data_IF_716709699030
#
_entry.id   IF_716709699030
#
_cell.length_a   1.000
_cell.length_b   1.000
_cell.length_c   1.000
_cell.angle_alpha   90.00
_cell.angle_beta   90.00
_cell.angle_gamma   90.00
#
_symmetry.space_group_name_H-M   'P 1'
#
loop_
_entity.id
_entity.type
_entity.pdbx_description
1 polymer ?
#
# COMPACT_ATOMS: atom_id res chain seq x y z
N UNK A 1 -5.75 -20.64 -4.50
CA UNK A 1 -4.01 -19.93 -3.44
C UNK A 1 -3.49 -19.44 -4.85
N UNK A 2 -4.36 -18.84 -6.14
CA UNK A 2 -3.49 -18.17 -7.24
C UNK A 2 -3.22 -16.61 -6.42
N UNK A 3 -3.68 -16.24 -5.64
CA UNK A 3 -3.72 -14.26 -4.95
C UNK A 3 -2.28 -14.08 -5.12
N UNK A 4 -1.35 -15.23 -4.21
CA UNK A 4 0.14 -15.10 -3.78
C UNK A 4 1.03 -15.23 -4.93
N UNK A 5 0.09 -15.73 -6.46
CA UNK A 5 1.32 -16.17 -7.38
C UNK A 5 0.71 -14.47 -9.03
N UNK A 6 -0.68 -14.28 -8.18
CA UNK A 6 -0.80 -13.10 -9.20
C UNK A 6 -0.04 -11.77 -9.33
N UNK A 7 1.43 -11.43 -8.69
CA UNK A 7 2.09 -10.89 -8.95
C UNK A 7 3.52 -10.70 -8.40
N UNK A 8 4.39 -10.80 -9.72
CA UNK A 8 5.83 -11.15 -9.20
C UNK A 8 6.70 -10.55 -8.47
N UNK A 9 7.41 -12.00 -7.64
CA UNK A 9 8.53 -11.13 -6.66
C UNK A 9 9.48 -10.82 -7.16
N UNK A 10 10.16 -9.36 -7.47
CA UNK A 10 10.81 -8.76 -8.26
C UNK A 10 11.76 -8.99 -7.02
N UNK A 11 13.15 -8.48 -7.85
CA UNK A 11 14.32 -7.87 -6.71
C UNK A 11 14.08 -6.67 -5.99
N UNK A 12 15.03 -6.62 -5.06
CA UNK A 12 15.11 -5.61 -4.06
C UNK A 12 15.28 -4.29 -5.03
N UNK A 13 16.47 -4.35 -6.00
CA UNK A 13 17.04 -3.41 -7.20
C UNK A 13 15.19 -3.41 -8.09
N UNK A 14 14.88 -4.13 -8.56
CA UNK A 14 13.38 -3.85 -9.04
C UNK A 14 12.58 -3.13 -8.62
N UNK A 15 12.60 -3.30 -7.42
CA UNK A 15 11.92 -2.88 -6.39
C UNK A 15 11.46 -1.31 -6.44
N UNK A 16 13.11 -1.33 -5.56
CA UNK A 16 13.75 0.00 -5.59
C UNK A 16 13.53 0.99 -6.66
N UNK A 17 14.22 0.50 -8.09
CA UNK A 17 13.77 1.34 -9.07
C UNK A 17 12.64 1.73 -9.82
N UNK A 18 11.83 0.75 -9.79
CA UNK A 18 10.25 0.94 -10.18
C UNK A 18 9.33 1.83 -8.39
N UNK A 19 9.74 1.55 -7.61
CA UNK A 19 9.49 2.95 -6.86
C UNK A 19 9.67 4.38 -6.94
N UNK A 20 11.32 4.70 -7.68
CA UNK A 20 11.61 5.89 -7.68
C UNK A 20 11.24 6.15 -8.93
N UNK A 21 10.42 5.63 -10.19
CA UNK A 21 10.48 5.60 -11.25
C UNK A 21 8.91 6.14 -10.84
N UNK A 22 8.15 5.88 -10.00
CA UNK A 22 6.76 5.80 -9.41
C UNK A 22 6.99 7.37 -9.23
N UNK A 23 7.89 7.14 -8.13
CA UNK A 23 7.46 8.63 -7.38
C UNK A 23 7.78 10.10 -8.14
N UNK A 24 9.37 9.81 -9.27
CA UNK A 24 9.46 10.79 -10.23
C UNK A 24 7.88 11.28 -11.03
N UNK A 25 7.44 10.18 -11.29
CA UNK A 25 6.44 10.40 -12.00
C UNK A 25 5.11 11.01 -11.84
N UNK A 26 5.22 10.93 -10.52
CA UNK A 26 3.72 11.12 -9.79
C UNK A 26 3.26 9.73 -9.58
N UNK A 27 3.35 8.29 -9.89
CA UNK A 27 2.39 7.47 -9.93
C UNK A 27 2.54 6.81 -8.78
N UNK A 28 0.94 6.28 -8.09
CA UNK A 28 0.88 5.64 -6.71
C UNK A 28 1.62 4.16 -7.19
N UNK A 29 2.82 3.61 -6.26
CA UNK A 29 3.44 2.39 -6.95
C UNK A 29 2.23 1.11 -6.66
N UNK A 30 2.14 0.22 -6.86
CA UNK A 30 1.44 -1.19 -7.18
C UNK A 30 1.80 -2.46 -7.84
N UNK A 31 0.89 -3.19 -7.65
CA UNK A 31 1.28 -4.14 -8.73
C UNK A 31 1.53 -4.00 -10.24
N UNK A 32 2.63 -4.83 -10.32
CA UNK A 32 3.76 -4.39 -11.91
C UNK A 32 3.53 -5.65 -12.78
N UNK A 33 3.03 -5.38 -13.72
CA UNK A 33 2.76 -6.27 -14.88
C UNK A 33 3.28 -5.66 -16.79
N UNK A 34 4.13 -6.45 -17.37
CA UNK A 34 3.92 -5.94 -18.84
C UNK A 34 2.74 -6.15 -19.59
N UNK A 35 2.77 -5.10 -20.44
CA UNK A 35 1.42 -5.00 -21.17
C UNK A 35 0.70 -6.07 -21.64
N UNK A 36 0.68 -7.54 -22.27
CA UNK A 36 0.40 -7.97 -22.80
C UNK A 36 0.01 -8.85 -21.44
N UNK A 37 0.61 -9.49 -19.93
CA UNK A 37 -0.19 -9.41 -19.15
C UNK A 37 -1.10 -8.55 -18.44
N UNK A 38 -1.10 -7.12 -18.62
CA UNK A 38 -2.30 -6.52 -18.32
C UNK A 38 -3.60 -6.94 -19.03
N UNK A 39 -3.62 -7.14 -20.44
CA UNK A 39 -4.76 -7.38 -21.68
C UNK A 39 -5.02 -8.73 -21.18
N UNK A 40 -4.30 -9.79 -20.62
CA UNK A 40 -4.67 -10.95 -20.36
C UNK A 40 -6.02 -11.10 -18.61
N UNK A 41 -6.13 -9.65 -18.27
CA UNK A 41 -6.62 -9.40 -16.88
C UNK A 41 -7.75 -8.43 -17.15
N UNK A 42 -7.57 -8.54 -18.78
CA UNK A 42 -9.13 -7.89 -19.14
C UNK A 42 -8.56 -6.03 -18.94
N UNK A 43 -7.31 -5.38 -18.48
CA UNK A 43 -6.98 -4.47 -18.26
C UNK A 43 -5.64 -3.63 -19.30
N UNK A 44 -6.44 -2.54 -19.95
CA UNK A 44 -5.49 -2.15 -21.09
C UNK A 44 -4.98 -0.81 -20.28
N UNK A 45 -3.32 -0.33 -20.71
CA UNK A 45 -2.66 0.83 -20.49
C UNK A 45 -3.38 2.02 -21.33
N UNK A 46 -3.06 3.02 -20.29
CA UNK A 46 -3.66 3.90 -20.86
C UNK A 46 -2.78 4.53 -21.90
N UNK A 47 -3.58 5.53 -22.80
CA UNK A 47 -2.96 6.15 -24.15
C UNK A 47 -1.69 7.42 -23.57
N UNK A 48 -0.80 7.16 -23.71
CA UNK A 48 0.53 7.94 -23.95
C UNK A 48 1.06 7.77 -22.49
N UNK A 49 1.03 6.42 -21.16
CA UNK A 49 1.71 5.77 -20.60
C UNK A 49 3.62 5.82 -21.04
N UNK A 50 4.33 6.15 -20.44
CA UNK A 50 5.09 4.97 -20.58
C UNK A 50 5.54 3.90 -19.83
N UNK A 51 6.08 2.34 -20.23
CA UNK A 51 6.69 1.83 -19.30
C UNK A 51 7.75 1.86 -18.77
N UNK A 52 7.88 1.41 -17.22
CA UNK A 52 8.49 1.03 -16.26
C UNK A 52 9.96 0.38 -16.64
N UNK A 53 11.33 0.88 -16.76
CA UNK A 53 12.60 0.27 -16.95
C UNK A 53 13.23 -0.57 -15.78
N UNK A 54 12.76 -2.23 -15.95
CA UNK A 54 13.47 -3.32 -14.82
C UNK A 54 14.39 -3.49 -15.64
N UNK A 55 15.71 -3.95 -14.80
CA UNK A 55 16.61 -5.08 -14.99
C UNK A 55 16.43 -6.44 -15.19
N UNK A 56 16.63 -7.47 -16.52
CA UNK A 56 15.94 -8.97 -16.66
C UNK A 56 16.84 -9.55 -17.26
N UNK A 57 17.59 -10.56 -16.78
CA UNK A 57 18.49 -10.97 -17.46
C UNK A 57 17.65 -11.93 -18.81
N UNK A 58 18.39 -12.11 -19.97
CA UNK A 58 18.76 -12.53 -21.34
C UNK A 58 19.91 -13.17 -21.70
N UNK A 59 19.30 -14.66 -21.88
CA UNK A 59 20.36 -15.57 -22.17
C UNK A 59 20.45 -15.52 -23.55
N UNK A 60 22.09 -15.54 -24.54
CA UNK A 60 22.24 -15.27 -25.86
C UNK A 60 23.03 -16.65 -25.78
N UNK A 61 23.32 -16.67 -27.15
CA UNK A 61 24.37 -17.81 -27.47
C UNK A 61 25.53 -17.15 -28.15
N UNK A 62 26.85 -17.56 -27.83
CA UNK A 62 28.23 -17.52 -28.30
C UNK A 62 28.10 -17.84 -29.83
N UNK A 63 28.69 -16.75 -30.93
CA UNK A 63 28.66 -17.78 -32.34
C UNK A 63 29.96 -17.13 -31.76
N UNK A 64 30.78 -18.17 -31.80
CA UNK A 64 32.17 -18.47 -32.55
C UNK A 64 32.88 -19.17 -33.79
N UNK A 65 32.98 -18.45 -34.56
CA UNK A 65 33.05 -18.46 -36.16
C UNK A 65 34.78 -19.82 -36.33
N UNK A 66 35.62 -20.01 -35.21
CA UNK A 66 36.38 -20.98 -35.23
C UNK A 66 36.57 -21.55 -33.67
N UNK A 67 35.57 -22.59 -33.27
CA UNK A 67 35.89 -23.52 -32.84
C UNK A 67 35.08 -24.11 -32.16
N UNK A 68 35.26 -25.84 -32.32
CA UNK A 68 34.40 -27.05 -32.65
C UNK A 68 33.80 -27.37 -31.24
N UNK A 69 33.87 -26.95 -30.07
CA UNK A 69 33.20 -27.00 -29.12
C UNK A 69 31.87 -26.07 -28.36
N UNK A 70 30.75 -26.68 -27.67
CA UNK A 70 30.01 -26.63 -27.43
C UNK A 70 29.46 -25.22 -27.16
N UNK A 71 28.15 -25.21 -27.58
CA UNK A 71 27.89 -23.52 -27.91
C UNK A 71 27.23 -22.64 -26.06
N UNK A 72 28.53 -21.81 -25.91
CA UNK A 72 28.10 -21.52 -24.25
C UNK A 72 27.15 -20.57 -24.47
N UNK A 73 26.34 -20.45 -23.96
CA UNK A 73 25.03 -19.41 -23.65
C UNK A 73 25.29 -19.07 -22.45
N UNK A 74 25.52 -17.59 -22.63
CA UNK A 74 25.82 -16.52 -21.49
C UNK A 74 24.22 -15.84 -20.84
N UNK A 75 24.48 -15.61 -19.73
CA UNK A 75 23.64 -14.78 -19.54
C UNK A 75 23.94 -13.25 -18.85
N UNK A 76 23.49 -12.27 -19.77
CA UNK A 76 23.56 -10.93 -19.49
C UNK A 76 22.58 -10.06 -18.85
N UNK A 77 22.78 -9.38 -17.91
CA UNK A 77 21.65 -8.24 -17.66
C UNK A 77 21.30 -7.02 -17.94
N UNK A 78 20.18 -7.10 -18.37
CA UNK A 78 19.71 -5.15 -19.57
C UNK A 78 18.39 -4.74 -18.66
N UNK A 79 18.61 -3.61 -19.47
CA UNK A 79 17.60 -2.81 -18.79
C UNK A 79 16.70 -2.61 -19.74
N UNK A 80 15.45 -2.94 -19.75
CA UNK A 80 14.14 -2.86 -20.53
C UNK A 80 12.74 -1.85 -20.09
N UNK A 81 12.30 -1.27 -20.78
CA UNK A 81 11.20 -0.26 -20.18
C UNK A 81 9.79 -1.39 -21.03
N UNK A 82 9.13 -2.38 -19.92
CA UNK A 82 8.58 -3.26 -20.53
C UNK A 82 7.10 -3.54 -19.86
N UNK A 83 7.29 -3.05 -18.65
CA UNK A 83 6.76 -2.75 -17.45
C UNK A 83 5.56 -2.07 -16.98
N UNK A 84 4.11 -2.34 -16.39
CA UNK A 84 3.29 -0.96 -15.95
C UNK A 84 3.04 -1.19 -14.83
N UNK A 85 2.45 -0.39 -14.38
CA UNK A 85 1.94 -0.26 -12.96
C UNK A 85 0.47 -0.09 -12.80
N UNK A 86 -0.33 -0.64 -12.09
CA UNK A 86 -1.90 -0.83 -11.68
C UNK A 86 -2.44 0.64 -12.25
N UNK A 87 -1.97 1.67 -11.87
CA UNK A 87 -2.49 2.84 -11.98
C UNK A 87 -2.46 3.44 -13.74
N UNK A 88 -1.67 2.78 -14.19
CA UNK A 88 -1.44 3.24 -15.62
C UNK A 88 -2.45 2.66 -16.52
N UNK A 89 -2.96 1.93 -15.96
CA UNK A 89 -3.81 1.14 -16.95
C UNK A 89 -5.65 1.61 -16.23
N UNK A 90 -6.32 1.10 -17.22
CA UNK A 90 -7.92 1.00 -17.46
C UNK A 90 -8.68 0.12 -17.46
N UNK A 91 -9.52 -0.27 -16.46
CA UNK A 91 -10.40 -1.36 -16.83
C UNK A 91 -10.98 -1.56 -15.58
N UNK A 92 -11.72 -2.90 -15.05
CA UNK A 92 -12.22 -3.57 -14.02
C UNK A 92 -11.77 -3.17 -12.94
N UNK A 93 -12.29 -2.56 -11.80
CA UNK A 93 -11.47 -2.98 -10.27
C UNK A 93 -11.35 -4.49 -9.89
N UNK A 94 -9.96 -5.06 -9.58
CA UNK A 94 -9.63 -5.69 -9.13
C UNK A 94 -10.07 -6.10 -7.63
N UNK A 95 -10.97 -7.33 -7.58
CA UNK A 95 -11.55 -7.80 -6.13
C UNK A 95 -10.49 -7.47 -5.50
N UNK A 96 -10.55 -6.47 -4.29
CA UNK A 96 -9.54 -7.32 -3.12
C UNK A 96 -10.03 -8.94 -2.73
N UNK A 97 -8.58 -9.77 -2.88
CA UNK A 97 -9.21 -10.69 -2.65
C UNK A 97 -8.95 -11.16 -0.98
N UNK A 98 -10.26 -11.42 -0.26
CA UNK A 98 -10.54 -11.96 0.66
C UNK A 98 -8.92 -13.48 1.10
N UNK A 99 -8.56 -13.38 2.27
CA UNK A 99 -7.54 -14.20 2.63
C UNK A 99 -8.47 -15.41 2.95
N UNK A 100 -8.84 -16.33 2.36
CA UNK A 100 -9.66 -17.71 2.70
C UNK A 100 -9.58 -18.21 4.09
N UNK A 101 -8.70 -18.07 4.71
CA UNK A 101 -8.59 -18.53 6.08
C UNK A 101 -8.71 -17.48 7.08
N UNK A 102 -8.41 -16.52 6.77
CA UNK A 102 -8.55 -15.80 7.75
C UNK A 102 -10.02 -15.07 8.21
N UNK A 103 -10.13 -15.82 9.64
CA UNK A 103 -11.07 -15.66 10.39
C UNK A 103 -11.16 -14.40 11.64
N UNK A 104 -11.58 -13.33 11.80
CA UNK A 104 -11.35 -12.44 12.82
C UNK A 104 -11.53 -12.52 14.00
N UNK A 105 -12.94 -13.44 14.62
CA UNK A 105 -13.48 -14.04 15.77
C UNK A 105 -12.40 -14.82 16.10
N UNK A 106 -11.85 -15.80 15.45
CA UNK A 106 -10.95 -16.95 15.45
C UNK A 106 -9.74 -16.22 15.92
N UNK A 107 -9.29 -15.28 15.44
CA UNK A 107 -8.00 -14.32 15.70
C UNK A 107 -8.04 -13.88 17.00
N UNK A 108 -9.07 -13.32 17.11
CA UNK A 108 -9.27 -12.72 18.37
C UNK A 108 -9.74 -13.60 19.78
N UNK A 109 -10.55 -14.76 19.53
CA UNK A 109 -10.19 -15.96 20.21
C UNK A 109 -8.78 -16.52 20.88
N UNK A 110 -8.24 -16.94 19.84
CA UNK A 110 -7.22 -17.30 19.89
C UNK A 110 -5.86 -17.25 20.37
N UNK A 111 -5.82 -15.21 20.18
CA UNK A 111 -4.70 -14.51 20.68
C UNK A 111 -4.87 -14.12 22.03
N UNK A 112 -6.65 -13.96 22.60
CA UNK A 112 -6.77 -14.00 23.72
C UNK A 112 -7.45 -12.18 23.62
N UNK A 113 -7.74 -11.58 22.80
CA UNK A 113 -7.93 -10.09 22.36
C UNK A 113 -9.29 -9.71 22.15
N UNK A 114 -9.41 -8.71 22.73
CA UNK A 114 -10.90 -7.98 22.52
C UNK A 114 -10.74 -6.93 21.92
N UNK A 115 -11.45 -6.22 21.10
CA UNK A 115 -11.70 -5.04 20.00
C UNK A 115 -12.41 -4.02 20.78
N UNK A 116 -12.18 -3.13 21.34
CA UNK A 116 -12.70 -2.00 22.18
C UNK A 116 -12.73 -0.65 20.88
N UNK A 117 -13.50 0.17 21.18
CA UNK A 117 -13.39 1.50 20.52
C UNK A 117 -12.82 2.13 21.24
N UNK A 118 -12.38 3.42 20.39
CA UNK A 118 -11.29 4.00 20.67
C UNK A 118 -11.78 5.82 20.57
N UNK A 119 -11.34 5.31 22.45
CA UNK A 119 -11.45 6.59 23.26
C UNK A 119 -10.09 7.75 23.83
N UNK A 120 -9.36 7.40 23.07
CA UNK A 120 -8.23 8.54 23.05
C UNK A 120 -8.38 9.79 22.36
N UNK A 121 -8.19 10.91 23.18
CA UNK A 121 -7.97 12.34 21.98
C UNK A 121 -7.22 12.56 21.16
N UNK A 122 -5.73 11.80 21.21
CA UNK A 122 -4.80 12.28 20.56
C UNK A 122 -5.87 11.30 18.96
N UNK A 123 -5.63 11.82 17.83
CA UNK A 123 -6.11 11.10 16.55
C UNK A 123 -4.72 10.71 15.13
N UNK A 124 -3.41 11.31 16.01
CA UNK A 124 -2.71 10.97 15.42
C UNK A 124 -1.40 9.36 16.23
N UNK A 125 -2.52 8.83 17.04
CA UNK A 125 -2.12 6.89 17.09
C UNK A 125 -2.74 5.84 16.05
N UNK A 126 -1.61 5.74 15.61
CA UNK A 126 -2.09 4.46 14.90
C UNK A 126 -2.86 3.29 15.57
N UNK A 127 -3.10 3.12 16.39
CA UNK A 127 -3.76 2.40 17.46
C UNK A 127 -3.44 2.09 18.81
N UNK A 128 -3.74 1.77 19.45
CA UNK A 128 -3.33 1.34 21.22
C UNK A 128 -4.09 0.18 21.89
N UNK A 129 -3.05 -0.56 22.95
CA UNK A 129 -3.32 -1.95 23.09
C UNK A 129 -4.20 -1.03 24.71
N UNK A 130 -4.82 -1.77 25.72
CA UNK A 130 -4.87 -1.68 26.97
C UNK A 130 -4.15 -3.09 27.65
N UNK A 131 -3.49 -3.15 28.60
CA UNK A 131 -3.13 -4.64 29.24
C UNK A 131 -4.50 -4.52 30.62
N UNK A 132 -5.05 -5.18 29.86
CA UNK A 132 -6.22 -5.33 31.42
C UNK A 132 -5.63 -6.42 32.06
N UNK A 133 -5.45 -6.29 33.77
CA UNK A 133 -4.72 -6.64 34.17
C UNK A 133 -4.91 -8.30 34.71
N UNK A 134 -5.82 -9.09 33.79
CA UNK A 134 -5.78 -10.58 33.68
C UNK A 134 -4.94 -10.53 32.31
N UNK A 135 -3.75 -11.52 31.51
CA UNK A 135 -3.10 -12.09 30.58
C UNK A 135 -4.34 -12.06 29.73
N UNK A 136 -4.59 -10.70 29.20
CA UNK A 136 -5.40 -10.25 27.59
C UNK A 136 -4.53 -9.07 26.82
N UNK A 137 -4.01 -9.25 26.07
CA UNK A 137 -3.43 -8.53 25.50
C UNK A 137 -4.49 -7.82 24.08
N UNK A 138 -4.73 -6.65 24.56
CA UNK A 138 -5.50 -6.29 23.34
C UNK A 138 -4.91 -5.37 21.62
N UNK A 139 -5.52 -5.66 20.88
CA UNK A 139 -4.92 -4.86 19.08
C UNK A 139 -6.03 -4.48 18.52
N UNK A 140 -6.04 -3.54 17.80
CA UNK A 140 -6.44 -2.76 16.37
C UNK A 140 -6.19 -2.50 15.56
N UNK A 141 -7.01 -2.59 14.13
CA UNK A 141 -6.98 -2.02 12.60
C UNK A 141 -7.08 -1.21 12.67
N UNK A 142 -7.05 0.05 12.46
CA UNK A 142 -7.37 1.43 11.79
C UNK A 142 -8.03 1.77 10.63
N UNK A 143 -9.65 1.71 10.66
CA UNK A 143 -10.40 1.72 9.67
C UNK A 143 -10.06 3.33 9.32
N UNK A 144 -9.62 4.14 8.43
CA UNK A 144 -9.86 5.57 8.28
C UNK A 144 -11.03 6.28 7.57
N UNK A 145 -11.19 7.10 8.36
CA UNK A 145 -12.28 8.07 8.65
C UNK A 145 -11.76 9.12 8.97
N UNK A 146 -11.13 10.22 7.58
CA UNK A 146 -10.73 11.54 8.09
C UNK A 146 -11.67 12.38 8.13
N UNK A 147 -12.06 12.65 8.93
CA UNK A 147 -13.22 13.96 9.19
C UNK A 147 -12.01 15.48 9.11
N UNK A 148 -12.50 15.87 7.78
CA UNK A 148 -11.40 17.25 7.24
C UNK A 148 -12.39 18.48 7.87
N UNK A 149 -11.31 18.90 9.21
CA UNK A 149 -12.20 19.89 10.13
C UNK A 149 -11.66 21.57 8.86
N UNK A 150 -12.53 21.68 8.63
CA UNK A 150 -13.03 22.57 7.68
C UNK A 150 -12.90 23.99 9.22
N UNK A 151 -11.80 24.50 9.36
CA UNK A 151 -11.77 25.91 10.05
C UNK A 151 -12.59 26.55 9.06
N UNK A 152 -14.22 26.86 9.69
CA UNK A 152 -14.77 27.83 9.32
C UNK A 152 -14.96 28.85 10.99
N UNK A 153 -13.59 29.55 10.70
CA UNK A 153 -13.84 30.97 11.65
C UNK A 153 -15.18 31.64 11.46
N UNK A 154 -16.41 31.87 12.56
CA UNK A 154 -17.07 32.53 12.56
C UNK A 154 -17.10 32.97 13.77
N UNK A 155 -16.18 34.64 13.61
CA UNK A 155 -16.25 35.54 14.45
C UNK A 155 -18.14 35.79 15.26
N UNK A 156 -18.28 36.44 16.20
CA UNK A 156 -19.44 36.97 16.72
C UNK A 156 -20.92 36.05 17.02
N UNK A 157 -20.41 35.72 18.43
CA UNK A 157 -21.88 35.67 19.17
C UNK A 157 -21.56 36.64 20.81
N UNK A 158 -22.61 37.50 21.18
CA UNK A 158 -22.84 38.30 21.99
C UNK A 158 -22.75 37.62 23.12
N UNK A 159 -22.21 38.28 24.43
CA UNK A 159 -22.93 38.24 25.82
C UNK A 159 -24.08 37.27 26.06
N UNK A 160 -24.25 36.81 27.37
CA UNK A 160 -25.11 37.35 28.33
C UNK A 160 -24.87 36.24 29.43
N UNK A 161 -24.99 37.17 30.85
CA UNK A 161 -24.85 36.19 32.40
C UNK A 161 -23.52 35.40 33.05
N UNK A 162 -23.08 36.18 33.59
CA UNK A 162 -22.97 35.99 34.82
C UNK A 162 -22.12 36.99 35.85
N UNK A 163 -23.14 37.94 36.57
CA UNK A 163 -22.65 39.08 37.31
C UNK A 163 -21.98 37.99 38.05
N UNK A 164 -20.56 38.98 38.83
CA UNK A 164 -19.65 38.59 40.29
C UNK A 164 -20.70 38.94 42.02
N UNK A 165 -21.20 38.12 42.61
CA UNK A 165 -21.20 38.57 43.85
C UNK A 165 -19.66 38.97 44.70
N UNK A 166 -20.22 40.11 45.33
CA UNK A 166 -19.33 40.84 46.05
C UNK A 166 -18.85 40.14 47.08
N UNK A 167 -18.10 40.10 47.75
CA UNK A 167 -17.55 39.34 49.63
C UNK A 167 -16.74 40.38 49.57
N UNK A 168 -17.25 41.37 50.89
CA UNK A 168 -16.71 42.49 51.52
C UNK A 168 -17.50 42.89 52.89
N UNK A 169 -17.22 42.88 53.99
CA UNK A 169 -16.23 42.95 55.06
C UNK A 169 -16.77 42.79 56.35
N UNK A 170 -15.41 42.47 57.39
CA UNK A 170 -14.99 42.88 58.53
C UNK A 170 -14.18 42.33 59.03
#
# INVERSE_FOLDING_TARGET
LEAYSAFHNYSIGNQLLALMQCHIRGLTPGPIRTFPGWQALGRNVRRGERALLLCMPITGKRREADAEDEAATYTAFVYKPRWFVLTQTEGEEMPATSIPEYNTERALAALNIERIPFDLTDGNCQGYARLCGRQHKQAYVAKSVMWRRVMLASKDWVSSACTPHKFSSL
#
